data_IF_251866736131
#
_entry.id   IF_251866736131
#
_cell.length_a   1.000
_cell.length_b   1.000
_cell.length_c   1.000
_cell.angle_alpha   90.00
_cell.angle_beta   90.00
_cell.angle_gamma   90.00
#
_symmetry.space_group_name_H-M   'P 1'
#
loop_
_entity.id
_entity.type
_entity.pdbx_description
1 polymer ?
#
# COMPACT_ATOMS: atom_id res chain seq x y z
N UNK A 1 1.81 -28.12 7.48
CA UNK A 1 2.35 -27.09 7.51
C UNK A 1 2.13 -25.97 7.39
N UNK A 2 1.77 -25.17 8.44
CA UNK A 2 1.15 -23.34 8.60
C UNK A 2 2.64 -22.55 8.67
N UNK A 3 2.74 -21.98 7.34
CA UNK A 3 2.78 -20.68 7.90
C UNK A 3 2.75 -19.59 8.57
N UNK A 4 2.04 -19.33 10.14
CA UNK A 4 2.02 -17.99 10.51
C UNK A 4 2.78 -18.06 11.81
N UNK A 5 4.15 -17.41 11.81
CA UNK A 5 4.05 -17.00 13.18
C UNK A 5 5.34 -15.60 12.71
N UNK A 6 4.52 -14.50 11.85
CA UNK A 6 5.05 -12.98 12.35
C UNK A 6 3.40 -11.85 12.03
N UNK A 7 2.79 -12.08 12.57
CA UNK A 7 1.48 -11.08 12.35
C UNK A 7 1.06 -10.85 14.02
N UNK A 8 1.58 -11.62 15.32
CA UNK A 8 0.68 -11.91 16.36
C UNK A 8 0.27 -10.79 17.15
N UNK A 9 1.33 -9.55 17.49
CA UNK A 9 1.36 -8.80 18.84
C UNK A 9 1.31 -6.89 18.53
N UNK A 10 2.04 -6.59 17.49
CA UNK A 10 1.91 -5.17 17.36
C UNK A 10 1.18 -3.87 16.30
N UNK A 11 0.12 -4.91 15.64
CA UNK A 11 -1.41 -4.38 14.85
C UNK A 11 -1.68 -3.72 15.46
N UNK A 12 -1.88 -2.68 16.35
CA UNK A 12 -2.71 -1.56 16.67
C UNK A 12 -2.59 -0.19 16.30
N UNK A 13 -2.73 -0.12 14.95
CA UNK A 13 -3.03 1.38 14.27
C UNK A 13 -4.30 1.43 13.99
N UNK A 14 -4.70 3.10 14.20
CA UNK A 14 -5.39 2.91 14.19
C UNK A 14 -6.66 3.28 12.86
N UNK A 15 -7.66 2.01 12.70
CA UNK A 15 -7.76 2.09 11.64
C UNK A 15 -9.66 3.24 12.10
N UNK A 16 -9.43 4.25 11.02
CA UNK A 16 -11.05 5.22 11.44
C UNK A 16 -12.12 4.23 10.79
N UNK A 17 -12.97 4.53 10.87
CA UNK A 17 -14.18 3.03 10.45
C UNK A 17 -14.38 3.35 8.97
N UNK A 18 -14.08 2.22 8.23
CA UNK A 18 -14.14 2.02 6.71
C UNK A 18 -12.68 2.51 5.85
N UNK A 19 -11.64 1.90 6.84
CA UNK A 19 -10.13 2.02 6.07
C UNK A 19 -9.94 0.89 6.55
N UNK A 20 -8.97 0.54 5.72
CA UNK A 20 -8.09 -0.88 5.51
C UNK A 20 -7.06 -0.38 6.54
N UNK A 21 -6.61 -1.38 7.66
CA UNK A 21 -5.13 -1.07 8.88
C UNK A 21 -3.95 -0.69 8.26
N UNK A 22 -3.45 -0.02 9.05
CA UNK A 22 -2.04 -0.15 8.63
C UNK A 22 -1.56 -0.99 9.35
N UNK A 23 -0.31 -1.87 8.44
CA UNK A 23 0.60 -2.79 9.09
C UNK A 23 2.13 -2.24 8.95
N UNK A 24 2.86 -2.94 10.44
CA UNK A 24 4.12 -2.15 10.80
C UNK A 24 5.08 -2.99 9.52
N UNK A 25 5.41 -2.23 8.71
CA UNK A 25 6.78 -2.54 7.77
C UNK A 25 8.38 -1.98 8.17
N UNK A 26 9.57 -2.64 8.50
CA UNK A 26 10.64 -2.37 9.12
C UNK A 26 10.04 -1.17 10.71
N UNK A 27 9.00 -1.75 11.59
CA UNK A 27 8.81 -0.87 12.33
C UNK A 27 7.89 0.37 12.34
N UNK A 28 7.78 0.98 10.88
CA UNK A 28 7.28 2.09 10.17
C UNK A 28 5.65 1.64 10.67
N UNK A 29 4.64 2.42 10.36
CA UNK A 29 3.43 2.20 10.54
C UNK A 29 2.94 2.40 9.06
N UNK A 30 2.51 1.48 8.11
CA UNK A 30 2.43 1.56 6.41
C UNK A 30 1.18 1.27 6.26
N UNK A 31 0.13 1.89 5.74
CA UNK A 31 -1.00 1.28 4.96
C UNK A 31 -1.11 1.32 3.69
N UNK A 32 -1.58 0.11 3.04
CA UNK A 32 -1.74 0.00 2.07
C UNK A 32 -3.51 0.62 1.70
N UNK A 33 -3.45 1.55 0.60
CA UNK A 33 -4.65 1.83 0.08
C UNK A 33 -5.67 1.17 -1.08
N UNK A 34 -6.78 1.32 -0.76
CA UNK A 34 -7.77 1.09 -1.77
C UNK A 34 -7.60 2.11 -3.01
N UNK A 35 -7.78 2.16 -3.85
CA UNK A 35 -8.16 2.98 -5.04
C UNK A 35 -9.09 4.32 -4.54
N UNK A 36 -10.62 4.13 -3.62
CA UNK A 36 -11.18 4.99 -3.19
C UNK A 36 -10.52 5.31 -2.13
N UNK A 37 -9.93 4.99 -0.90
CA UNK A 37 -9.66 4.98 0.36
C UNK A 37 -7.99 6.39 0.04
N UNK A 38 -7.44 5.85 -1.31
CA UNK A 38 -6.75 7.04 -1.56
C UNK A 38 -7.11 8.72 -2.25
N UNK A 39 -8.14 8.15 -2.88
CA UNK A 39 -9.19 9.29 -3.52
C UNK A 39 -9.96 9.88 -2.31
N UNK A 40 -10.39 9.95 -1.23
CA UNK A 40 -10.88 10.20 -0.46
C UNK A 40 -10.17 11.02 0.63
N UNK A 41 -9.09 9.97 0.48
CA UNK A 41 -7.59 10.29 1.52
C UNK A 41 -7.33 12.46 1.02
N UNK A 42 -6.89 11.96 -0.40
CA UNK A 42 -6.44 13.72 -1.16
C UNK A 42 -7.77 14.67 -0.74
N UNK A 43 -8.63 14.14 -1.18
CA UNK A 43 -9.80 15.01 -0.46
C UNK A 43 -9.93 15.91 0.79
N UNK A 44 -9.70 14.69 2.12
CA UNK A 44 -9.82 14.65 3.23
C UNK A 44 -8.12 15.70 4.06
N UNK A 45 -7.15 15.70 2.90
CA UNK A 45 -5.80 16.72 2.88
C UNK A 45 -5.92 18.18 2.38
N UNK A 46 -6.73 18.31 1.80
CA UNK A 46 -7.38 19.14 1.23
C UNK A 46 -7.20 19.56 -0.44
N UNK A 47 -6.67 18.18 -1.04
CA UNK A 47 -6.57 18.20 -2.46
C UNK A 47 -7.93 17.54 -3.41
N UNK A 48 -7.92 17.98 -5.28
CA UNK A 48 -8.92 17.86 -5.47
C UNK A 48 -8.00 16.60 -6.40
N UNK A 49 -8.33 15.15 -6.42
CA UNK A 49 -8.53 14.45 -7.09
C UNK A 49 -8.66 14.24 -8.93
N UNK A 50 -7.64 14.50 -9.72
CA UNK A 50 -7.84 14.41 -11.26
C UNK A 50 -7.46 13.21 -11.73
N UNK A 51 -6.57 11.95 -11.23
CA UNK A 51 -6.27 10.67 -11.94
C UNK A 51 -5.88 9.97 -11.01
N UNK A 52 -6.65 8.74 -11.01
CA UNK A 52 -5.59 7.52 -10.19
C UNK A 52 -5.54 6.39 -11.16
N UNK A 53 -4.09 5.95 -11.10
CA UNK A 53 -3.81 4.69 -11.80
C UNK A 53 -3.00 3.61 -11.02
N UNK A 54 -3.19 2.27 -11.45
CA UNK A 54 -2.65 1.29 -11.02
C UNK A 54 -1.32 1.17 -11.89
N UNK A 55 -0.01 1.33 -11.25
CA UNK A 55 1.25 1.55 -11.93
C UNK A 55 1.93 0.47 -11.17
N UNK A 56 2.38 -0.92 -12.29
CA UNK A 56 3.15 -2.18 -12.40
C UNK A 56 4.13 -2.02 -12.95
N UNK A 57 5.61 -2.69 -11.98
CA UNK A 57 6.92 -2.63 -12.31
C UNK A 57 7.41 -3.97 -11.86
N UNK A 58 8.32 -4.05 -12.04
CA UNK A 58 9.83 -4.98 -11.99
C UNK A 58 9.87 -5.47 -9.99
N UNK A 59 10.24 -6.68 -10.05
CA UNK A 59 10.46 -7.22 -8.71
C UNK A 59 11.93 -6.46 -8.36
N UNK A 60 12.94 -6.09 -9.79
CA UNK A 60 14.53 -5.73 -9.60
C UNK A 60 14.01 -4.64 -9.32
N UNK A 61 13.19 -3.85 -9.63
CA UNK A 61 13.33 -1.92 -9.52
C UNK A 61 12.85 -2.29 -7.59
N UNK A 62 11.86 -2.90 -6.99
CA UNK A 62 11.89 -3.18 -5.65
C UNK A 62 13.07 -3.79 -4.80
N UNK A 63 13.47 -4.28 -5.09
CA UNK A 63 14.42 -5.40 -3.98
C UNK A 63 15.49 -5.99 -4.65
N UNK A 64 16.82 -5.77 -3.81
CA UNK A 64 18.31 -6.29 -4.64
C UNK A 64 17.86 -8.09 -5.01
N UNK A 65 17.52 -8.58 -3.86
CA UNK A 65 17.22 -9.94 -4.32
C UNK A 65 15.34 -10.04 -4.38
N UNK A 66 15.21 -10.36 -6.18
CA UNK A 66 13.74 -10.23 -5.93
C UNK A 66 13.36 -11.45 -5.92
N UNK A 67 11.84 -11.73 -4.96
CA UNK A 67 11.32 -13.13 -4.92
C UNK A 67 10.91 -13.95 -6.36
N UNK A 68 11.49 -15.09 -6.92
CA UNK A 68 11.53 -15.78 -8.29
C UNK A 68 11.56 -14.67 -9.43
N UNK A 69 11.72 -15.60 -10.60
CA UNK A 69 12.55 -15.09 -11.65
C UNK A 69 11.72 -14.02 -12.54
N UNK A 70 11.33 -13.14 -12.21
CA UNK A 70 11.14 -11.61 -11.98
C UNK A 70 9.33 -11.87 -13.09
N UNK A 71 8.18 -13.11 -12.46
CA UNK A 71 7.27 -13.13 -12.62
C UNK A 71 5.95 -13.00 -11.93
N UNK A 72 4.92 -12.61 -13.16
CA UNK A 72 3.85 -12.18 -12.29
C UNK A 72 3.85 -12.78 -10.55
N UNK A 73 2.55 -12.52 -10.28
CA UNK A 73 2.13 -11.31 -9.79
C UNK A 73 3.58 -10.17 -10.06
N UNK A 74 3.59 -9.08 -10.57
CA UNK A 74 4.50 -8.18 -10.25
C UNK A 74 3.66 -6.92 -9.00
N UNK A 75 4.72 -6.30 -8.23
CA UNK A 75 4.74 -5.39 -7.46
C UNK A 75 3.75 -4.06 -8.94
N UNK A 76 3.08 -3.25 -6.84
CA UNK A 76 2.63 -2.34 -8.05
C UNK A 76 2.01 -1.01 -6.86
N UNK A 77 1.96 -0.14 -7.67
CA UNK A 77 1.39 0.95 -6.94
C UNK A 77 0.02 1.86 -7.63
N UNK A 78 -0.60 2.56 -6.93
CA UNK A 78 -1.26 3.92 -7.02
C UNK A 78 -0.74 5.10 -7.32
N UNK A 79 -0.68 5.67 -8.70
CA UNK A 79 -0.33 6.58 -9.00
C UNK A 79 -0.95 7.63 -9.08
N UNK A 80 -1.23 8.77 -8.34
CA UNK A 80 -2.42 9.94 -8.37
C UNK A 80 -2.00 11.47 -8.96
N UNK A 81 -2.75 11.99 -9.64
CA UNK A 81 -2.63 13.50 -10.18
C UNK A 81 -3.56 13.87 -9.17
N UNK A 82 -3.22 15.10 -8.43
CA UNK A 82 -4.32 15.68 -7.72
C UNK A 82 -3.63 17.02 -7.56
N UNK A 83 -4.54 18.10 -7.92
CA UNK A 83 -4.39 19.43 -7.87
C UNK A 83 -4.70 20.46 -6.20
N UNK A 84 -3.42 21.26 -5.72
CA UNK A 84 -4.00 22.24 -4.34
C UNK A 84 -4.55 23.45 -4.73
#
# INVERSE_FOLDING_TARGET
MNPRPFLDEHCRLTAAPGRHPAVAIGGVPTRHFLREELWAGLADVGFRGIAIEKVEYRWADEMVVPPLADRPPFPWDWCAVARG
#
